data_IF_229871783046
#
_entry.id   IF_229871783046
#
_cell.length_a   1.000
_cell.length_b   1.000
_cell.length_c   1.000
_cell.angle_alpha   90.00
_cell.angle_beta   90.00
_cell.angle_gamma   90.00
#
_symmetry.space_group_name_H-M   'P 1'
#
loop_
_entity.id
_entity.type
_entity.pdbx_description
1 polymer ?
#
# COMPACT_ATOMS: atom_id res chain seq x y z
N UNK A 1 13.93 -9.89 5.14
CA UNK A 1 12.77 -9.40 5.78
C UNK A 1 11.75 -10.05 6.55
N UNK A 2 11.97 -10.97 6.56
CA UNK A 2 10.65 -11.89 7.11
C UNK A 2 10.73 -11.82 8.09
N UNK A 3 11.32 -11.61 9.29
CA UNK A 3 11.59 -11.55 10.32
C UNK A 3 10.17 -10.60 11.39
N UNK A 4 9.91 -9.30 10.38
CA UNK A 4 9.01 -8.63 10.54
C UNK A 4 7.60 -9.26 10.30
N UNK A 5 7.73 -10.28 8.69
CA UNK A 5 6.11 -11.06 8.76
C UNK A 5 5.89 -11.64 9.24
N UNK A 6 6.61 -12.31 10.21
CA UNK A 6 6.72 -13.50 11.77
C UNK A 6 5.76 -12.78 12.57
N UNK A 7 4.70 -12.76 12.68
CA UNK A 7 3.66 -12.58 13.92
C UNK A 7 4.10 -12.98 15.49
N UNK A 8 4.81 -14.10 15.25
CA UNK A 8 5.18 -14.13 16.78
C UNK A 8 6.56 -13.52 16.95
N UNK A 9 7.52 -13.28 15.85
CA UNK A 9 8.45 -12.35 16.52
C UNK A 9 8.08 -10.39 16.71
N UNK A 10 7.11 -10.18 16.08
CA UNK A 10 6.47 -8.72 16.45
C UNK A 10 5.85 -8.78 17.66
N UNK A 11 5.02 -10.22 18.07
CA UNK A 11 4.46 -10.34 19.45
C UNK A 11 5.89 -10.06 20.60
N UNK A 12 7.11 -11.03 20.52
CA UNK A 12 8.56 -10.88 21.09
C UNK A 12 8.55 -8.60 21.07
N UNK A 13 8.62 -8.45 19.91
CA UNK A 13 9.65 -6.92 19.48
C UNK A 13 8.09 -6.38 20.29
N UNK A 14 6.98 -6.68 20.65
CA UNK A 14 6.01 -5.32 21.24
C UNK A 14 6.22 -6.02 22.75
N UNK A 15 6.55 -7.18 23.00
CA UNK A 15 6.94 -7.48 24.74
C UNK A 15 8.11 -6.81 24.95
N UNK A 16 9.09 -6.67 24.21
CA UNK A 16 10.43 -5.76 24.99
C UNK A 16 10.26 -4.27 24.71
N UNK A 17 9.38 -4.35 24.02
CA UNK A 17 9.09 -2.61 23.43
C UNK A 17 8.50 -2.15 24.86
N UNK A 18 7.70 -3.09 25.61
CA UNK A 18 6.44 -2.32 26.76
C UNK A 18 7.02 -2.80 28.32
N UNK A 19 7.55 -3.92 28.15
CA UNK A 19 8.50 -4.47 29.00
C UNK A 19 9.71 -5.10 28.89
N UNK A 20 10.89 -4.22 30.24
CA UNK A 20 11.85 -4.73 30.30
C UNK A 20 11.78 -6.21 30.90
N UNK A 21 11.75 -6.85 30.69
CA UNK A 21 11.02 -8.08 31.04
C UNK A 21 12.08 -8.97 30.71
N UNK A 22 12.34 -9.83 32.15
CA UNK A 22 13.07 -11.19 31.97
C UNK A 22 12.84 -12.46 30.82
N UNK A 23 13.50 -12.62 30.23
CA UNK A 23 13.77 -13.98 28.88
C UNK A 23 12.40 -15.08 29.36
N UNK A 24 12.73 -15.51 30.66
CA UNK A 24 11.47 -15.99 31.20
C UNK A 24 9.96 -15.70 31.77
N UNK A 25 9.86 -14.35 32.06
CA UNK A 25 8.89 -14.27 31.85
C UNK A 25 8.10 -14.01 30.12
N UNK A 26 8.74 -13.54 30.01
CA UNK A 26 8.15 -13.37 28.38
C UNK A 26 7.88 -15.01 27.64
N UNK A 27 8.65 -15.76 27.80
CA UNK A 27 8.55 -17.25 26.85
C UNK A 27 7.06 -17.92 27.74
N UNK A 28 7.29 -17.80 28.93
CA UNK A 28 5.57 -17.85 29.51
C UNK A 28 4.94 -17.67 29.33
N UNK A 29 4.60 -15.69 29.06
CA UNK A 29 3.73 -15.08 28.86
C UNK A 29 3.32 -15.67 27.14
N UNK A 30 4.59 -15.85 26.47
CA UNK A 30 4.07 -15.93 24.72
C UNK A 30 3.68 -17.21 24.59
N UNK A 31 3.50 -18.31 25.65
CA UNK A 31 3.36 -19.64 25.26
C UNK A 31 4.78 -20.56 24.35
N UNK A 32 5.73 -19.84 24.61
CA UNK A 32 6.50 -20.27 23.31
C UNK A 32 7.64 -21.41 23.99
N UNK A 33 8.29 -22.08 23.50
CA UNK A 33 9.30 -22.97 23.79
C UNK A 33 10.75 -22.17 23.59
N UNK A 34 11.77 -22.36 24.73
CA UNK A 34 12.96 -21.81 24.80
C UNK A 34 13.52 -21.78 23.72
N UNK A 35 13.35 -22.53 22.69
CA UNK A 35 13.73 -23.09 21.38
C UNK A 35 13.64 -21.73 20.26
N UNK A 36 11.95 -21.84 20.52
CA UNK A 36 11.48 -21.01 19.50
C UNK A 36 11.77 -19.44 19.71
N UNK A 37 11.76 -18.98 21.31
CA UNK A 37 11.91 -17.29 21.97
C UNK A 37 13.21 -17.19 21.49
N UNK A 38 14.66 -18.07 21.40
CA UNK A 38 15.75 -17.46 21.37
C UNK A 38 16.28 -17.75 20.00
N UNK A 39 15.48 -18.58 18.71
CA UNK A 39 15.12 -18.48 17.46
C UNK A 39 15.10 -16.99 16.73
N UNK A 40 13.64 -16.75 17.21
CA UNK A 40 13.20 -15.53 16.78
C UNK A 40 13.89 -14.21 17.53
N UNK A 41 14.21 -14.29 19.09
CA UNK A 41 14.97 -13.22 19.17
C UNK A 41 16.26 -12.84 18.69
N UNK A 42 17.10 -13.79 17.93
CA UNK A 42 18.27 -13.69 17.48
C UNK A 42 18.17 -13.39 15.95
N UNK A 43 16.57 -13.85 15.54
CA UNK A 43 16.86 -12.66 14.27
C UNK A 43 16.33 -11.96 14.31
N UNK A 44 15.27 -11.27 14.88
CA UNK A 44 15.37 -9.77 15.64
C UNK A 44 16.94 -9.05 15.72
N UNK A 45 17.55 -9.45 16.38
CA UNK A 45 19.05 -8.65 16.97
C UNK A 45 19.59 -8.99 15.11
N UNK A 46 19.62 -9.80 14.31
CA UNK A 46 19.99 -10.08 13.16
C UNK A 46 19.73 -9.51 12.03
N UNK A 47 18.63 -8.59 12.03
CA UNK A 47 18.09 -8.00 11.87
C UNK A 47 17.99 -6.15 12.38
N UNK A 48 18.57 -6.16 13.31
CA UNK A 48 19.33 -4.95 13.95
C UNK A 48 18.13 -4.13 14.65
N UNK A 49 17.29 -4.79 14.82
CA UNK A 49 15.79 -4.61 15.47
C UNK A 49 15.83 -4.36 17.12
N UNK A 50 16.47 -5.28 17.79
CA UNK A 50 17.01 -5.72 19.29
C UNK A 50 18.35 -5.91 19.42
N UNK A 51 18.88 -5.07 20.34
CA UNK A 51 20.44 -5.55 21.18
C UNK A 51 20.01 -6.20 22.48
N UNK A 52 21.33 -6.77 22.20
CA UNK A 52 21.10 -7.81 24.06
C UNK A 52 22.18 -6.71 24.68
N UNK A 53 21.56 -6.20 26.20
CA UNK A 53 22.79 -5.46 27.36
C UNK A 53 22.62 -6.61 28.52
N UNK A 54 23.41 -6.45 29.23
CA UNK A 54 23.67 -7.33 30.45
C UNK A 54 22.80 -8.47 30.15
N UNK A 55 22.47 -9.06 29.79
CA UNK A 55 21.53 -9.89 30.00
C UNK A 55 20.15 -9.77 29.45
N UNK A 56 19.92 -9.00 29.00
CA UNK A 56 18.56 -8.52 28.89
C UNK A 56 18.49 -7.62 27.38
N UNK A 57 17.22 -8.14 26.48
CA UNK A 57 16.77 -7.43 25.32
C UNK A 57 16.04 -5.76 25.44
N UNK A 58 16.58 -5.36 24.30
CA UNK A 58 16.47 -3.78 24.23
C UNK A 58 16.20 -3.58 23.04
N UNK A 59 15.22 -2.73 22.70
CA UNK A 59 15.00 -1.74 21.12
C UNK A 59 16.45 -1.44 21.06
N UNK A 60 16.71 -1.02 19.60
CA UNK A 60 17.86 -0.53 18.68
C UNK A 60 16.80 1.11 18.45
N UNK A 61 17.69 1.76 18.02
CA UNK A 61 16.58 3.20 17.81
C UNK A 61 16.10 2.97 16.17
N UNK A 62 16.62 1.87 15.61
CA UNK A 62 16.45 1.36 14.34
C UNK A 62 14.73 0.44 14.65
N UNK A 63 14.89 -0.75 15.32
CA UNK A 63 13.70 -1.20 16.08
C UNK A 63 12.73 -0.35 16.74
N UNK A 64 13.10 0.86 17.23
CA UNK A 64 11.78 1.74 18.28
C UNK A 64 11.16 2.25 16.63
N UNK A 65 11.88 3.06 15.77
CA UNK A 65 10.79 3.51 14.48
C UNK A 65 10.06 2.28 13.91
N UNK A 66 10.89 0.89 13.69
CA UNK A 66 10.10 -0.23 13.13
C UNK A 66 8.74 -0.52 14.00
N UNK A 67 8.93 -0.28 15.31
CA UNK A 67 7.74 -0.53 15.89
C UNK A 67 6.61 0.37 16.34
N UNK A 68 7.05 1.52 15.86
CA UNK A 68 6.28 2.64 15.90
C UNK A 68 5.03 2.71 15.27
N UNK A 69 6.15 2.62 13.72
CA UNK A 69 5.35 1.94 12.32
C UNK A 69 4.66 1.20 12.35
N UNK A 70 4.80 -0.17 13.10
CA UNK A 70 3.49 -0.86 13.31
C UNK A 70 2.64 -1.03 13.57
N UNK A 71 2.77 0.07 14.62
CA UNK A 71 1.66 0.17 15.73
C UNK A 71 0.83 1.04 15.26
N UNK A 72 1.12 1.66 14.12
CA UNK A 72 0.49 3.09 13.83
C UNK A 72 -0.09 2.42 12.65
N UNK A 73 0.12 0.80 11.39
CA UNK A 73 -0.44 0.73 10.90
C UNK A 73 -1.39 -0.43 11.51
N UNK A 74 -1.09 -0.90 12.61
CA UNK A 74 -2.61 -2.17 13.34
C UNK A 74 -3.63 -0.91 13.33
N UNK A 75 -3.49 -0.14 13.82
CA UNK A 75 -4.29 1.05 14.59
C UNK A 75 -5.10 1.77 13.32
N UNK A 76 -4.66 1.98 12.04
CA UNK A 76 -5.03 2.36 10.78
C UNK A 76 -6.09 1.05 10.49
N UNK A 77 -5.47 -0.48 10.30
CA UNK A 77 -6.36 -1.68 9.98
C UNK A 77 -7.57 -1.62 10.91
N UNK A 78 -7.20 -1.43 11.90
CA UNK A 78 -8.71 -1.34 13.32
C UNK A 78 -9.10 -0.56 13.33
N UNK A 79 -9.03 0.75 13.27
CA UNK A 79 -10.12 1.90 12.58
C UNK A 79 -10.69 1.46 10.99
N UNK A 80 -10.13 1.09 9.83
CA UNK A 80 -10.49 0.63 8.86
C UNK A 80 -11.49 -0.19 9.00
N UNK A 81 -11.70 -1.35 9.94
CA UNK A 81 -12.48 -1.96 9.87
C UNK A 81 -13.85 -1.35 11.18
N UNK A 82 -13.16 -0.93 11.78
CA UNK A 82 -14.78 -0.15 12.85
C UNK A 82 -15.60 0.30 11.78
N UNK A 83 -14.95 0.61 10.55
CA UNK A 83 -15.94 1.32 9.33
C UNK A 83 -16.28 0.71 8.22
N UNK A 84 -16.02 -1.18 8.41
CA UNK A 84 -16.20 -2.08 7.20
C UNK A 84 -17.70 -1.77 6.63
N UNK A 85 -18.68 -1.90 7.39
CA UNK A 85 -20.27 -1.75 6.86
C UNK A 85 -20.41 -0.46 6.23
N UNK A 86 -19.70 0.80 6.82
CA UNK A 86 -20.01 2.13 5.93
C UNK A 86 -19.25 1.76 4.47
N UNK A 87 -18.23 1.42 5.08
CA UNK A 87 -17.58 1.70 3.43
C UNK A 87 -18.09 0.99 2.23
N UNK A 88 -18.33 -0.33 2.72
CA UNK A 88 -19.20 -1.32 1.85
C UNK A 88 -20.34 -0.24 1.59
N UNK A 89 -21.18 -0.50 2.40
CA UNK A 89 -22.32 0.97 1.67
C UNK A 89 -22.07 1.85 0.73
N UNK A 90 -20.80 2.70 0.77
CA UNK A 90 -20.34 3.72 -0.14
C UNK A 90 -20.02 2.88 -1.56
N UNK A 91 -20.10 1.59 -1.49
CA UNK A 91 -19.21 1.36 -2.98
C UNK A 91 -20.82 0.15 -3.61
N UNK A 92 -21.80 0.59 -3.04
CA UNK A 92 -23.10 0.12 -3.30
C UNK A 92 -23.85 1.12 -4.21
N UNK A 93 -23.58 2.42 -4.11
CA UNK A 93 -23.93 3.63 -4.69
C UNK A 93 -23.45 4.08 -6.10
N UNK A 94 -24.46 3.79 -7.09
CA UNK A 94 -24.11 3.54 -8.48
C UNK A 94 -24.08 4.63 -9.10
N UNK A 95 -23.21 5.69 -9.63
CA UNK A 95 -22.82 6.58 -10.21
C UNK A 95 -23.29 8.23 -9.38
N UNK A 96 -22.85 8.22 -8.34
CA UNK A 96 -22.53 9.41 -7.43
C UNK A 96 -22.40 10.69 -8.23
N UNK A 97 -22.89 11.86 -8.50
CA UNK A 97 -21.79 13.28 -8.74
C UNK A 97 -20.93 13.13 -7.85
N UNK A 98 -19.84 13.93 -8.04
CA UNK A 98 -18.47 13.69 -7.22
C UNK A 98 -19.17 14.95 -6.04
N UNK A 99 -19.88 15.75 -6.30
CA UNK A 99 -20.09 16.15 -4.95
C UNK A 99 -21.44 15.66 -3.66
N UNK A 100 -22.24 15.02 -4.66
CA UNK A 100 -22.88 14.06 -3.95
C UNK A 100 -22.13 13.07 -2.86
N UNK A 101 -21.50 12.52 -3.26
CA UNK A 101 -20.14 11.67 -2.94
C UNK A 101 -19.78 12.07 -2.13
N UNK A 102 -18.71 13.38 -2.10
CA UNK A 102 -18.26 13.87 -0.69
C UNK A 102 -18.86 14.43 0.21
N UNK A 103 -20.32 14.29 0.45
CA UNK A 103 -21.48 14.63 1.58
C UNK A 103 -21.82 13.37 1.94
N UNK A 104 -22.15 12.53 1.09
CA UNK A 104 -22.23 10.91 1.72
C UNK A 104 -21.24 10.63 2.27
N UNK A 105 -20.31 10.35 1.86
CA UNK A 105 -18.53 10.23 2.77
C UNK A 105 -18.05 11.48 3.75
N UNK A 106 -18.43 12.67 4.03
CA UNK A 106 -18.42 13.03 5.10
C UNK A 106 -20.14 12.78 6.07
N UNK A 107 -20.73 12.48 5.62
CA UNK A 107 -21.79 12.22 6.70
C UNK A 107 -21.49 10.94 7.13
N UNK A 108 -21.28 9.83 6.51
CA UNK A 108 -21.36 8.23 7.33
C UNK A 108 -19.87 8.14 8.21
N UNK A 109 -18.51 9.14 7.34
CA UNK A 109 -17.30 8.37 8.04
C UNK A 109 -17.05 9.82 9.20
N UNK A 110 -16.58 9.65 10.23
CA UNK A 110 -16.01 10.07 10.98
C UNK A 110 -14.46 11.09 10.90
N UNK A 111 -13.77 10.22 10.28
CA UNK A 111 -12.09 9.84 10.71
C UNK A 111 -11.80 10.62 9.03
N UNK A 112 -11.25 11.86 9.60
CA UNK A 112 -10.27 12.85 8.62
C UNK A 112 -9.02 12.16 7.64
N UNK A 113 -8.39 11.00 8.01
CA UNK A 113 -7.76 10.60 7.85
C UNK A 113 -8.13 9.38 6.36
N UNK A 114 -10.02 8.56 6.82
CA UNK A 114 -10.15 7.63 5.86
C UNK A 114 -10.88 8.74 5.02
N UNK A 115 -11.55 9.62 5.03
CA UNK A 115 -11.81 10.55 4.28
C UNK A 115 -11.38 11.25 3.36
N UNK A 116 -10.02 11.40 3.80
CA UNK A 116 -9.15 12.04 2.49
C UNK A 116 -8.52 10.74 1.51
N UNK A 117 -8.21 9.78 2.13
CA UNK A 117 -8.25 8.38 1.31
C UNK A 117 -9.39 8.31 0.50
N UNK A 118 -10.75 8.18 0.15
CA UNK A 118 -11.87 8.11 -0.52
C UNK A 118 -11.99 8.97 -1.42
N UNK A 119 -11.48 10.34 -0.61
CA UNK A 119 -11.92 11.26 -1.69
C UNK A 119 -10.95 11.61 -2.62
N UNK A 120 -9.75 11.10 -2.14
CA UNK A 120 -8.47 11.27 -3.31
C UNK A 120 -8.81 10.21 -4.63
N UNK A 121 -8.93 9.17 -3.66
CA UNK A 121 -9.08 7.90 -5.16
C UNK A 121 -9.88 7.56 -5.69
N UNK A 122 -11.27 8.37 -5.15
CA UNK A 122 -12.40 7.78 -6.44
C UNK A 122 -12.49 9.11 -7.39
N UNK A 123 -11.71 10.43 -6.86
CA UNK A 123 -10.94 11.45 -7.71
C UNK A 123 -10.24 10.94 -8.99
N UNK A 124 -9.61 10.16 -8.60
CA UNK A 124 -8.75 9.36 -9.68
C UNK A 124 -9.19 8.49 -10.73
N UNK A 125 -10.20 7.68 -10.02
CA UNK A 125 -11.12 6.66 -10.79
C UNK A 125 -12.28 7.44 -11.62
N UNK A 126 -12.55 8.26 -11.38
CA UNK A 126 -13.37 9.14 -12.49
C UNK A 126 -12.60 10.06 -13.92
N UNK A 127 -11.19 10.15 -13.22
CA UNK A 127 -10.40 10.51 -14.46
C UNK A 127 -10.24 9.92 -15.10
N UNK A 128 -10.20 8.32 -14.93
CA UNK A 128 -9.85 7.16 -15.80
C UNK A 128 -10.80 6.97 -17.07
N UNK A 129 -12.04 7.54 -16.78
CA UNK A 129 -13.59 7.24 -17.63
C UNK A 129 -14.28 7.97 -18.62
N UNK A 130 -12.59 8.64 -19.01
CA UNK A 130 -13.07 9.93 -20.24
C UNK A 130 -13.18 9.15 -21.26
N UNK A 131 -14.22 9.31 -21.83
CA UNK A 131 -14.62 8.30 -23.67
C UNK A 131 -13.28 8.98 -24.36
N UNK A 132 -12.16 8.37 -25.06
CA UNK A 132 -12.03 8.64 -26.01
C UNK A 132 -12.36 8.91 -27.38
N UNK A 133 -12.95 9.84 -27.55
CA UNK A 133 -13.78 10.20 -28.65
C UNK A 133 -12.64 10.50 -29.87
N UNK A 134 -12.32 9.29 -30.70
CA UNK A 134 -11.56 9.29 -32.02
C UNK A 134 -12.59 10.43 -32.87
N UNK A 135 -11.82 11.12 -33.46
CA UNK A 135 -13.04 11.71 -34.36
C UNK A 135 -12.92 10.55 -35.46
N UNK A 136 -13.59 10.14 -36.11
CA UNK A 136 -13.57 9.86 -37.49
C UNK A 136 -13.58 10.50 -38.60
N UNK A 137 -12.54 10.38 -38.91
CA UNK A 137 -12.08 11.30 -40.45
C UNK A 137 -12.85 10.35 -41.45
N UNK A 138 -13.91 11.21 -42.10
CA UNK A 138 -14.68 10.96 -43.22
C UNK A 138 -13.50 11.12 -44.15
N UNK A 139 -13.33 10.27 -44.84
CA UNK A 139 -12.70 9.86 -46.43
C UNK A 139 -13.68 10.68 -47.32
N UNK A 140 -13.75 11.79 -47.92
CA UNK A 140 -14.44 11.68 -49.23
C UNK A 140 -13.21 11.74 -49.96
N UNK A 141 -14.28 10.74 -50.99
CA UNK A 141 -13.48 10.33 -52.32
C UNK A 141 -13.70 11.47 -53.56
N UNK A 142 -12.37 11.90 -53.90
CA UNK A 142 -12.69 12.96 -55.63
C UNK A 142 -11.33 12.82 -56.38
N UNK A 143 -12.06 11.58 -57.17
CA UNK A 143 -10.95 11.28 -58.89
C UNK A 143 -10.52 12.53 -59.23
N UNK A 144 -9.39 12.15 -59.82
CA UNK A 144 -9.18 12.15 -61.34
C UNK A 144 -7.57 12.43 -61.93
N UNK A 145 -6.98 11.68 -62.68
CA UNK A 145 -6.34 12.16 -63.83
C UNK A 145 -4.71 12.18 -63.37
N UNK A 146 -4.06 11.22 -64.12
CA UNK A 146 -3.32 11.01 -65.26
C UNK A 146 -1.94 11.84 -65.22
N UNK A 147 -0.92 11.70 -64.99
CA UNK A 147 -0.22 12.27 -66.19
C UNK A 147 1.14 11.08 -66.24
N UNK A 148 1.78 10.65 -67.19
CA UNK A 148 2.96 9.78 -67.13
C UNK A 148 4.10 10.63 -67.43
N UNK A 149 5.23 10.66 -67.21
CA UNK A 149 6.40 11.12 -67.94
C UNK A 149 7.31 10.05 -67.12
N UNK A 150 7.90 9.67 -68.36
CA UNK A 150 9.30 8.55 -68.46
C UNK A 150 10.61 9.21 -68.34
N UNK A 151 11.48 8.18 -67.59
CA UNK A 151 12.77 8.04 -68.11
C UNK A 151 13.85 9.08 -67.29
N UNK A 152 14.89 8.32 -66.79
CA UNK A 152 16.43 8.28 -67.38
C UNK A 152 17.36 7.81 -66.20
N UNK A 153 18.14 6.58 -66.35
CA UNK A 153 19.03 6.20 -66.04
C UNK A 153 20.21 7.46 -66.29
N UNK A 154 21.18 6.95 -65.06
CA UNK A 154 22.67 6.88 -65.27
C UNK A 154 23.56 6.33 -64.18
N UNK A 155 24.17 5.45 -63.28
CA UNK A 155 25.57 4.70 -63.98
C UNK A 155 26.60 5.72 -63.48
N UNK A 156 27.41 4.57 -62.38
CA UNK A 156 29.03 4.60 -62.79
C UNK A 156 29.24 5.61 -61.00
N UNK A 157 29.79 4.69 -60.00
CA UNK A 157 31.32 3.77 -60.41
C UNK A 157 32.05 5.35 -59.71
N UNK A 158 32.59 4.61 -58.43
CA UNK A 158 33.71 4.69 -57.91
C UNK A 158 33.81 4.31 -56.51
#
# INVERSE_FOLDING_TARGET
>A
MDTIADKRAVHILRNIASIQSNSDILISRLKLTRKQYYSRTSGLVKAGLVKRQKGRYFLTSFGRVIYSTYTDFETKIEKALNYYWKLKAIDTIESPSKAHLKDIISMLIDSEEIKSILIKEKALDLCSQVPTDTPKDKHDKQSTKTSTFQLQRSQSAH
#
